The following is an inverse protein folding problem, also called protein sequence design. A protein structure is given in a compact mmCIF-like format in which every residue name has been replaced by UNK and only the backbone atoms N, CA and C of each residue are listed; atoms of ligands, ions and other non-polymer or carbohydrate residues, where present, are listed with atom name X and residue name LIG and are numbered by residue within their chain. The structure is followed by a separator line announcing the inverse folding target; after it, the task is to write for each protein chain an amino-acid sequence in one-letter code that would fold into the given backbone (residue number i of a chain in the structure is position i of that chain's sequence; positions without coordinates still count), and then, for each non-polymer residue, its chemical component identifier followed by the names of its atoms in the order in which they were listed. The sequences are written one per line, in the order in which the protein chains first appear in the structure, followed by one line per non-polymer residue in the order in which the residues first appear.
data_IF_977393876565
#
_entry.id   IF_977393876565
#
_cell.length_a   1.000
_cell.length_b   1.000
_cell.length_c   1.000
_cell.angle_alpha   90.00
_cell.angle_beta   90.00
_cell.angle_gamma   90.00
#
_symmetry.space_group_name_H-M   'P 1'
#
loop_
_entity.id
_entity.type
_entity.pdbx_description
1 polymer ?
#
# COMPACT_ATOMS: atom_id res chain seq x y z
N UNK A 1 13.45 -0.40 -5.63
CA UNK A 1 12.98 -2.10 -5.60
C UNK A 1 11.50 -2.24 -6.24
N UNK A 2 11.68 -1.67 -7.52
CA UNK A 2 10.94 -1.80 -8.72
C UNK A 2 11.41 -2.79 -9.61
N UNK A 3 12.61 -2.57 -9.95
CA UNK A 3 13.82 -3.31 -10.82
C UNK A 3 13.56 -4.92 -10.37
N UNK A 4 14.00 -4.91 -9.19
CA UNK A 4 13.71 -6.66 -8.67
C UNK A 4 12.79 -7.08 -9.05
N UNK A 5 11.40 -5.96 -8.78
CA UNK A 5 9.89 -7.23 -9.59
C UNK A 5 9.90 -7.70 -10.77
N UNK A 6 10.27 -6.43 -11.46
CA UNK A 6 10.91 -6.17 -13.18
C UNK A 6 11.35 -7.51 -13.77
N UNK A 7 12.51 -7.18 -13.26
CA UNK A 7 13.61 -8.72 -13.50
C UNK A 7 13.05 -10.10 -13.08
N UNK A 8 11.99 -10.35 -11.87
CA UNK A 8 11.56 -11.36 -11.60
C UNK A 8 10.29 -11.84 -13.00
N UNK A 9 9.45 -10.80 -13.44
CA UNK A 9 8.82 -10.30 -14.32
C UNK A 9 9.12 -11.09 -15.69
N UNK A 10 10.67 -10.55 -15.55
CA UNK A 10 11.30 -10.70 -17.45
C UNK A 10 11.75 -11.93 -17.17
N UNK A 11 11.80 -12.85 -16.21
CA UNK A 11 12.58 -13.91 -16.26
C UNK A 11 11.60 -15.18 -16.24
N UNK A 12 10.20 -15.15 -15.35
CA UNK A 12 8.76 -15.45 -15.40
C UNK A 12 8.61 -15.68 -17.24
N UNK A 13 8.64 -14.65 -17.35
CA UNK A 13 7.81 -14.35 -19.11
C UNK A 13 8.72 -14.76 -20.08
N UNK A 14 10.20 -15.15 -19.69
CA UNK A 14 10.69 -16.12 -20.46
C UNK A 14 11.06 -17.75 -20.19
N UNK A 15 10.07 -17.93 -19.86
CA UNK A 15 10.10 -19.58 -18.70
C UNK A 15 10.71 -19.82 -17.93
N UNK A 16 11.43 -19.10 -17.15
CA UNK A 16 12.30 -19.00 -16.03
C UNK A 16 11.71 -19.73 -14.95
N UNK A 17 12.47 -20.06 -14.02
CA UNK A 17 11.71 -20.29 -12.67
C UNK A 17 12.58 -20.26 -11.38
N UNK A 18 11.35 -19.15 -10.36
CA UNK A 18 12.30 -18.47 -9.49
C UNK A 18 12.15 -19.27 -8.38
N UNK A 19 13.08 -20.05 -7.57
CA UNK A 19 12.80 -21.05 -6.26
C UNK A 19 12.90 -20.22 -5.30
N UNK A 20 12.42 -20.26 -4.39
CA UNK A 20 12.79 -20.18 -2.67
C UNK A 20 13.92 -20.87 -1.87
N UNK A 21 14.85 -20.46 -1.65
CA UNK A 21 15.73 -21.53 -0.46
C UNK A 21 15.74 -21.13 0.85
N UNK A 22 15.02 -21.52 1.64
CA UNK A 22 15.22 -21.08 3.24
C UNK A 22 16.27 -21.33 3.72
N UNK A 23 17.41 -21.99 3.31
CA UNK A 23 18.45 -22.27 3.94
C UNK A 23 19.83 -20.93 3.34
N UNK A 24 19.47 -20.26 2.61
CA UNK A 24 20.11 -18.57 2.15
C UNK A 24 19.59 -17.57 2.98
N UNK A 25 20.26 -17.29 3.94
CA UNK A 25 19.27 -16.41 5.07
C UNK A 25 20.16 -15.16 4.95
N UNK A 26 19.66 -14.16 5.40
CA UNK A 26 20.58 -12.88 5.33
C UNK A 26 20.19 -11.68 6.06
N UNK A 27 20.86 -10.69 6.85
CA UNK A 27 19.98 -9.57 7.64
C UNK A 27 20.37 -8.24 7.04
N UNK A 28 18.83 -8.01 7.48
CA UNK A 28 19.17 -6.46 6.30
C UNK A 28 19.30 -5.29 7.19
N UNK A 29 20.31 -4.80 7.29
CA UNK A 29 21.08 -3.83 7.77
C UNK A 29 20.65 -2.40 7.54
N UNK A 30 19.56 -1.76 6.94
CA UNK A 30 18.83 -0.81 6.31
C UNK A 30 18.14 -0.18 8.18
N UNK A 31 18.91 1.18 8.55
CA UNK A 31 17.97 1.47 9.28
C UNK A 31 16.75 2.57 8.92
N UNK A 32 15.89 1.91 9.47
CA UNK A 32 14.67 2.75 9.60
C UNK A 32 13.35 3.70 10.45
N UNK A 33 13.82 5.05 9.37
CA UNK A 33 12.78 5.92 10.40
C UNK A 33 11.62 6.13 9.44
N UNK A 34 10.43 6.34 10.27
CA UNK A 34 9.07 6.81 9.85
C UNK A 34 9.44 7.36 8.77
N UNK A 35 10.08 8.64 8.55
CA UNK A 35 10.63 9.41 7.10
C UNK A 35 10.55 8.58 6.03
N UNK A 36 11.93 8.15 6.54
CA UNK A 36 12.42 6.70 5.48
C UNK A 36 11.32 5.89 4.83
N UNK A 37 10.75 5.32 6.28
CA UNK A 37 9.48 4.21 5.39
C UNK A 37 8.48 5.24 4.80
N UNK A 38 7.87 6.29 4.77
CA UNK A 38 6.92 6.95 4.30
C UNK A 38 7.88 7.39 2.90
N UNK A 39 8.55 7.60 2.36
CA UNK A 39 9.49 8.26 1.28
C UNK A 39 9.31 6.86 0.33
N UNK A 40 10.16 5.94 0.72
CA UNK A 40 10.01 4.35 0.05
C UNK A 40 8.56 3.63 -0.29
N UNK A 41 7.55 3.63 1.02
CA UNK A 41 6.12 3.19 0.69
C UNK A 41 5.51 4.16 -0.64
N UNK A 42 5.77 5.65 -0.57
CA UNK A 42 4.80 6.29 -1.36
C UNK A 42 5.44 6.65 -2.70
N UNK A 43 6.37 6.69 -3.01
CA UNK A 43 7.61 7.53 -3.76
C UNK A 43 8.39 6.23 -4.27
N UNK A 44 9.32 5.14 -3.67
CA UNK A 44 10.02 4.48 -4.25
C UNK A 44 9.15 3.17 -4.71
N UNK A 45 8.01 3.36 -4.23
CA UNK A 45 7.09 1.58 -4.08
C UNK A 45 6.05 2.26 -4.85
N UNK A 46 4.77 2.65 -4.33
CA UNK A 46 3.94 3.14 -4.44
C UNK A 46 3.33 3.08 -5.98
N UNK A 47 3.82 4.58 -6.26
CA UNK A 47 3.66 4.99 -7.32
C UNK A 47 4.28 3.85 -8.66
N UNK A 48 5.49 3.97 -8.45
CA UNK A 48 5.57 3.27 -9.47
C UNK A 48 5.44 1.56 -9.38
N UNK A 49 5.28 0.53 -8.48
CA UNK A 49 4.27 -0.34 -8.48
C UNK A 49 2.87 -0.33 -9.57
N UNK A 50 2.29 1.09 -9.16
CA UNK A 50 0.84 1.50 -9.56
C UNK A 50 1.41 1.97 -11.23
N UNK A 51 2.32 2.01 -11.40
CA UNK A 51 2.73 2.35 -13.01
C UNK A 51 2.77 0.75 -13.67
N UNK A 52 3.52 0.33 -13.14
CA UNK A 52 4.04 -1.20 -13.93
C UNK A 52 2.54 -1.91 -13.36
N UNK A 53 1.04 -2.03 -12.75
CA UNK A 53 0.21 -2.85 -12.69
C UNK A 53 -0.44 -2.46 -13.99
N UNK A 54 -0.79 -1.31 -14.27
CA UNK A 54 -1.08 -0.75 -15.11
C UNK A 54 -0.30 -1.24 -16.54
N UNK A 55 0.43 -0.90 -16.85
CA UNK A 55 1.44 -1.54 -17.80
C UNK A 55 1.09 -3.45 -18.30
N UNK A 56 0.67 -3.61 -16.96
CA UNK A 56 0.69 -5.31 -17.30
C UNK A 56 -0.49 -5.73 -17.16
N UNK A 57 -1.36 -4.47 -17.14
CA UNK A 57 -2.76 -5.14 -16.26
C UNK A 57 -3.34 -6.25 -17.42
N UNK A 58 -3.11 -6.38 -18.60
CA UNK A 58 -2.79 -7.42 -19.41
C UNK A 58 -2.79 -9.56 -19.33
N UNK A 59 -1.96 -9.69 -18.41
CA UNK A 59 -0.53 -10.12 -18.43
C UNK A 59 -1.04 -11.04 -16.49
N UNK A 60 -1.65 -10.15 -16.15
CA UNK A 60 -1.50 -10.80 -14.74
C UNK A 60 -2.47 -10.18 -13.74
N UNK A 61 -3.35 -11.15 -13.99
CA UNK A 61 -4.85 -10.69 -12.88
C UNK A 61 -4.58 -11.27 -11.77
N UNK A 62 -3.70 -12.08 -11.46
CA UNK A 62 -3.30 -11.67 -10.26
C UNK A 62 -1.87 -11.31 -9.72
N UNK A 63 -1.96 -9.62 -9.56
CA UNK A 63 -0.96 -9.35 -10.04
C UNK A 63 -0.29 -9.62 -8.33
N UNK A 64 0.60 -9.18 -8.18
CA UNK A 64 1.43 -10.25 -6.33
C UNK A 64 1.34 -8.74 -5.18
N UNK A 65 0.27 -9.65 -4.51
CA UNK A 65 -0.38 -8.80 -3.37
C UNK A 65 -1.09 -8.20 -2.88
N UNK A 66 -2.26 -7.79 -4.54
CA UNK A 66 -2.95 -7.31 -4.59
C UNK A 66 -4.39 -7.32 -4.58
N UNK A 67 -4.65 -8.40 -3.41
CA UNK A 67 -6.00 -9.46 -3.50
C UNK A 67 -6.91 -8.01 -3.37
N UNK A 68 -8.18 -8.82 -4.04
CA UNK A 68 -9.41 -8.05 -3.80
C UNK A 68 -9.80 -7.13 -2.67
N UNK A 69 -9.59 -7.88 -1.85
CA UNK A 69 -9.90 -7.41 -0.31
C UNK A 69 -9.08 -6.30 -0.01
N UNK A 70 -7.96 -6.25 -0.27
CA UNK A 70 -6.90 -5.08 0.16
C UNK A 70 -7.29 -3.98 -1.13
N UNK A 71 -7.85 -4.42 -2.09
CA UNK A 71 -8.43 -3.15 -3.24
C UNK A 71 -9.70 -2.31 -1.66
N UNK A 72 -10.46 -2.97 -1.31
CA UNK A 72 -11.81 -2.75 -1.00
C UNK A 72 -11.64 -1.89 0.35
N UNK A 73 -9.92 -2.53 1.47
CA UNK A 73 -9.45 -1.56 2.55
C UNK A 73 -9.25 -0.14 1.84
N UNK A 74 -8.03 -0.09 0.74
CA UNK A 74 -7.90 1.04 0.03
C UNK A 74 -8.90 2.60 -0.03
N UNK A 75 -10.15 1.45 -0.90
CA UNK A 75 -11.34 2.60 -1.09
C UNK A 75 -12.19 2.66 0.51
N UNK A 76 -11.90 1.49 1.24
CA UNK A 76 -12.71 1.96 2.60
C UNK A 76 -11.46 3.50 3.41
N UNK A 77 -10.45 3.38 3.40
CA UNK A 77 -9.53 4.54 3.68
C UNK A 77 -9.61 5.67 3.26
N UNK A 78 -9.95 5.90 1.77
CA UNK A 78 -9.81 6.86 1.05
C UNK A 78 -11.30 7.47 1.03
N UNK A 79 -12.18 6.47 0.73
CA UNK A 79 -14.01 7.51 1.46
C UNK A 79 -13.72 7.68 2.35
N UNK A 80 -13.21 6.78 3.54
CA UNK A 80 -13.55 7.08 5.07
C UNK A 80 -13.32 9.18 5.07
N UNK A 81 -11.97 9.21 4.76
CA UNK A 81 -11.07 10.35 4.96
C UNK A 81 -11.78 11.03 3.59
N UNK A 82 -12.41 11.35 2.48
CA UNK A 82 -12.57 12.10 1.77
C UNK A 82 -14.58 12.39 2.56
N UNK A 83 -14.99 12.02 3.43
CA UNK A 83 -16.14 11.88 4.06
C UNK A 83 -15.86 13.03 5.22
N UNK A 84 -14.83 12.75 5.91
CA UNK A 84 -14.51 13.32 6.86
C UNK A 84 -13.95 14.98 6.42
N UNK A 85 -13.38 14.80 5.83
CA UNK A 85 -13.18 16.24 4.96
C UNK A 85 -14.45 17.17 4.41
N UNK A 86 -15.13 16.28 3.64
CA UNK A 86 -16.28 17.10 3.61
C UNK A 86 -17.25 17.15 4.49
N UNK A 87 -17.73 16.32 5.56
CA UNK A 87 -18.10 16.89 6.93
C UNK A 87 -18.05 17.99 7.24
N UNK A 88 -16.69 18.61 7.33
CA UNK A 88 -15.92 19.56 8.38
C UNK A 88 -16.19 20.69 7.50
N UNK A 89 -16.32 20.36 6.33
CA UNK A 89 -16.68 21.66 5.00
C UNK A 89 -18.11 22.13 5.16
N UNK A 90 -18.98 20.39 5.21
CA UNK A 90 -20.13 21.41 4.77
C UNK A 90 -20.77 21.34 6.31
N UNK A 91 -20.59 20.65 7.31
CA UNK A 91 -20.93 21.01 8.91
C UNK A 91 -22.04 19.75 8.71
N UNK A 92 -21.85 18.69 7.96
CA UNK A 92 -22.62 17.33 8.14
C UNK A 92 -22.40 16.18 8.70
N UNK A 93 -23.42 15.77 10.26
CA UNK A 93 -23.08 14.89 11.08
C UNK A 93 -22.72 13.73 10.14
N UNK A 94 -24.18 13.52 9.12
CA UNK A 94 -24.78 12.39 8.44
C UNK A 94 -23.02 11.65 7.95
N UNK A 95 -22.24 12.65 7.09
CA UNK A 95 -21.08 12.40 6.24
C UNK A 95 -19.90 12.20 7.03
N UNK A 96 -19.87 12.39 8.53
CA UNK A 96 -18.55 12.20 9.67
C UNK A 96 -19.42 11.23 9.81
N UNK A 97 -20.37 10.54 10.38
CA UNK A 97 -20.66 9.25 10.73
C UNK A 97 -20.29 8.83 9.29
N UNK A 98 -20.89 8.75 8.10
CA UNK A 98 -20.61 7.77 7.32
C UNK A 98 -18.70 7.57 7.34
N UNK A 99 -17.93 8.30 7.36
CA UNK A 99 -16.75 8.48 7.41
C UNK A 99 -16.28 7.54 8.11
N UNK A 100 -16.70 8.10 9.69
CA UNK A 100 -16.25 7.14 10.99
C UNK A 100 -16.07 5.61 10.83
N UNK A 101 -17.34 5.33 10.21
CA UNK A 101 -17.54 3.71 10.19
C UNK A 101 -16.81 3.13 9.23
N UNK A 102 -16.64 3.75 7.97
CA UNK A 102 -15.86 3.53 6.97
C UNK A 102 -14.47 3.35 7.14
N UNK A 103 -13.76 4.26 8.23
CA UNK A 103 -12.43 3.66 8.91
C UNK A 103 -12.76 2.79 9.94
N UNK A 104 -14.16 2.66 10.71
CA UNK A 104 -14.14 1.64 11.63
C UNK A 104 -14.09 0.33 10.93
N UNK A 105 -14.82 0.18 10.14
CA UNK A 105 -14.92 -0.95 8.75
C UNK A 105 -13.50 -1.56 8.71
N UNK A 106 -12.60 -0.70 8.31
CA UNK A 106 -10.81 -0.60 8.11
C UNK A 106 -10.58 -1.32 9.04
N UNK A 107 -10.53 -0.95 10.33
CA UNK A 107 -9.88 -1.33 11.79
C UNK A 107 -10.45 -2.57 11.83
N UNK A 108 -11.91 -2.81 11.81
CA UNK A 108 -12.02 -4.64 11.73
C UNK A 108 -11.51 -5.42 11.46
N UNK A 109 -11.79 -5.08 9.69
CA UNK A 109 -11.34 -6.00 9.07
C UNK A 109 -9.79 -6.38 9.07
N UNK A 110 -8.97 -5.45 9.67
CA UNK A 110 -7.46 -5.82 10.24
C UNK A 110 -7.06 -6.43 11.73
N UNK A 111 -8.59 -6.62 12.09
CA UNK A 111 -8.25 -7.53 13.82
C UNK A 111 -7.24 -8.28 14.16
N UNK A 112 -6.78 -9.38 12.89
CA UNK A 112 -5.89 -10.34 13.18
C UNK A 112 -4.86 -10.02 13.27
N UNK A 113 -4.58 -8.94 12.28
CA UNK A 113 -3.05 -8.32 12.68
C UNK A 113 -3.03 -7.33 13.88
N UNK A 114 -3.55 -6.91 13.97
CA UNK A 114 -3.46 -6.38 15.49
C UNK A 114 -3.55 -7.29 16.32
N UNK A 115 -4.17 -8.54 16.57
CA UNK A 115 -4.04 -9.08 17.63
C UNK A 115 -2.98 -9.94 17.65
N UNK A 116 -2.27 -10.31 16.47
CA UNK A 116 -1.01 -10.56 16.33
C UNK A 116 0.40 -9.55 17.22
N UNK A 117 0.26 -8.58 16.20
CA UNK A 117 1.02 -7.50 17.15
C UNK A 117 0.58 -7.37 18.72
N UNK A 118 -0.33 -7.59 19.19
CA UNK A 118 -0.60 -7.28 20.87
C UNK A 118 0.13 -8.83 21.28
N UNK A 119 -0.02 -9.95 20.99
CA UNK A 119 0.71 -10.87 21.29
C UNK A 119 1.98 -11.05 20.92
N UNK A 120 2.55 -10.32 20.53
CA UNK A 120 4.07 -9.87 20.01
C UNK A 120 4.80 -9.29 21.38
N UNK A 121 4.05 -8.05 21.25
CA UNK A 121 4.78 -6.85 21.75
C UNK A 121 3.18 -6.45 22.67
N UNK A 122 2.03 -6.74 23.27
CA UNK A 122 1.70 -6.15 24.29
C UNK A 122 0.33 -5.06 23.39
N UNK A 123 -0.29 -4.46 24.53
CA UNK A 123 -1.65 -3.74 24.03
C UNK A 123 -0.82 -2.14 23.65
N UNK A 124 0.18 -1.51 24.45
CA UNK A 124 0.58 -0.39 24.09
C UNK A 124 1.06 -0.16 22.15
N UNK A 125 1.98 -1.25 22.31
CA UNK A 125 2.51 -1.27 20.60
C UNK A 125 0.93 -1.57 19.71
N UNK A 126 -0.01 -2.35 19.82
CA UNK A 126 -0.96 -3.11 19.01
C UNK A 126 -1.65 -1.79 18.96
N UNK A 127 -1.62 -0.89 19.68
CA UNK A 127 -2.76 0.64 19.59
C UNK A 127 -2.08 1.15 18.83
N UNK A 128 -1.01 1.43 18.92
CA UNK A 128 0.08 2.87 18.25
C UNK A 128 0.35 2.24 16.71
N UNK A 129 0.13 0.50 16.45
CA UNK A 129 0.06 0.46 15.20
C UNK A 129 -0.85 1.21 14.50
N UNK A 130 -2.47 1.04 14.97
CA UNK A 130 -3.70 1.49 14.17
C UNK A 130 -3.38 2.74 13.11
N UNK A 131 -3.04 3.82 13.92
CA UNK A 131 -2.81 5.41 13.21
C UNK A 131 -2.05 4.88 12.27
N UNK A 132 -1.14 4.58 12.41
CA UNK A 132 0.34 4.03 11.30
C UNK A 132 -0.33 3.43 9.90
N UNK A 133 -1.26 2.17 9.95
CA UNK A 133 -1.41 1.48 9.54
C UNK A 133 -2.61 2.14 8.75
N UNK A 134 -3.54 2.96 9.11
CA UNK A 134 -4.49 3.74 8.40
C UNK A 134 -3.93 4.88 7.45
N UNK A 135 -2.99 5.72 7.72
CA UNK A 135 -2.12 6.17 7.07
C UNK A 135 -1.24 5.37 6.07
N UNK A 136 -1.11 3.99 6.22
CA UNK A 136 -0.59 3.39 4.84
C UNK A 136 -1.78 3.29 4.20
N UNK A 137 -2.99 2.78 4.21
CA UNK A 137 -3.82 2.45 3.08
C UNK A 137 -4.11 4.01 2.73
N UNK A 138 -3.95 5.04 3.49
CA UNK A 138 -4.61 6.53 2.96
C UNK A 138 -3.19 6.84 1.46
N UNK A 139 -1.72 6.06 2.32
CA UNK A 139 -0.58 6.79 1.36
C UNK A 139 -0.98 5.75 0.21
N UNK A 140 -1.63 4.23 0.66
CA UNK A 140 -1.89 3.46 -0.91
C UNK A 140 -2.65 4.44 -1.87
N UNK A 141 -3.89 4.88 -1.26
CA UNK A 141 -4.72 5.34 -1.89
C UNK A 141 -3.92 6.41 -2.95
N UNK A 142 -3.33 7.36 -2.27
CA UNK A 142 -2.62 8.20 -3.21
C UNK A 142 -1.81 7.55 -3.85
N UNK A 143 -0.89 6.85 -3.98
CA UNK A 143 0.13 6.27 -4.54
C UNK A 143 -0.67 5.46 -5.94
N UNK A 144 -2.25 5.12 -5.71
CA UNK A 144 -2.94 4.62 -6.98
C UNK A 144 -3.40 5.45 -7.63
N UNK A 145 -4.02 6.66 -7.31
CA UNK A 145 -4.85 7.71 -7.79
C UNK A 145 -3.52 8.87 -8.25
N UNK A 146 -2.13 8.44 -7.97
CA UNK A 146 -1.23 9.58 -8.69
C UNK A 146 -0.58 8.53 -9.34
N UNK A 147 -0.40 7.30 -9.25
CA UNK A 147 -0.05 6.35 -10.48
C UNK A 147 -1.16 6.49 -11.70
N UNK A 148 -2.12 6.43 -11.43
CA UNK A 148 -3.45 5.99 -12.24
C UNK A 148 -3.51 7.53 -13.31
N UNK A 149 -2.91 8.74 -12.70
CA UNK A 149 -3.20 10.00 -13.65
C UNK A 149 -1.68 10.33 -14.04
N UNK A 150 -0.63 9.57 -13.48
CA UNK A 150 0.67 9.60 -14.72
C UNK A 150 0.45 9.00 -15.65
N UNK A 151 0.09 7.64 -15.33
CA UNK A 151 -0.10 6.58 -16.86
C UNK A 151 -1.54 7.05 -18.16
N UNK A 152 -2.46 7.76 -16.97
CA UNK A 152 -3.30 8.59 -18.17
C UNK A 152 -2.75 9.62 -19.09
N UNK A 153 -2.03 10.81 -18.06
CA UNK A 153 -0.62 11.47 -18.87
C UNK A 153 0.32 10.72 -19.81
N UNK A 154 0.01 9.91 -19.82
CA UNK A 154 1.19 8.83 -20.45
C UNK A 154 3.04 9.56 -20.24
N UNK A 155 3.19 10.33 -18.91
CA UNK A 155 4.27 10.33 -18.51
C UNK A 155 5.21 9.03 -17.67
N UNK A 156 5.84 9.05 -18.40
CA UNK A 156 7.24 7.94 -17.92
C UNK A 156 7.36 7.89 -16.44
N UNK A 157 7.52 6.66 -15.66
CA UNK A 157 7.92 6.85 -14.46
C UNK A 157 8.84 7.70 -14.22
N UNK A 158 9.17 7.65 -12.76
CA UNK A 158 10.19 8.12 -12.46
C UNK A 158 11.21 7.88 -12.86
N UNK A 159 12.90 8.42 -13.58
CA UNK A 159 13.04 7.36 -13.75
C UNK A 159 14.29 7.18 -12.17
N UNK A 160 14.53 5.91 -12.07
CA UNK A 160 15.23 5.39 -11.18
C UNK A 160 16.87 5.83 -10.83
N UNK A 161 16.94 7.12 -10.71
CA UNK A 161 18.13 8.38 -10.26
C UNK A 161 18.84 7.08 -9.38
N UNK A 162 19.82 6.85 -9.50
CA UNK A 162 20.67 6.22 -8.69
C UNK A 162 21.22 6.94 -7.61
N UNK A 163 21.05 6.80 -6.20
CA UNK A 163 21.60 7.79 -5.25
C UNK A 163 22.66 6.63 -4.99
#
# INVERSE_FOLDING_TARGET
QIEDIDLGYRLRDLGGRILLDPRIQGTHLKRWTLSAMWRTDLFDRGIPWMGLLLERRHRNAAALNTGGAEQIKVVLAASGVALLVAAAVLGSVAMAAAGMLALLALVLSNLAVYRWFRAERGWAFALSVVPLHLAYYVSNAAAAAIGAVRHLLRVPPPVLTHA
#
